data_IF_526355946691
#
_entry.id   IF_526355946691
#
_cell.length_a   1.000
_cell.length_b   1.000
_cell.length_c   1.000
_cell.angle_alpha   90.00
_cell.angle_beta   90.00
_cell.angle_gamma   90.00
#
_symmetry.space_group_name_H-M   'P 1'
#
loop_
_entity.id
_entity.type
_entity.pdbx_description
1 polymer ?
#
# COMPACT_ATOMS: atom_id res chain seq x y z
N UNK A 1 -1.60 -9.82 11.75
CA UNK A 1 -2.52 -10.53 11.36
C UNK A 1 -1.49 -12.10 11.00
N UNK A 2 -2.08 -12.61 11.87
CA UNK A 2 -1.89 -14.53 11.65
C UNK A 2 -1.82 -15.29 10.41
N UNK A 3 -0.59 -15.54 9.65
CA UNK A 3 -0.53 -16.51 8.74
C UNK A 3 -1.41 -16.82 8.22
N UNK A 4 -1.95 -17.78 9.95
CA UNK A 4 -3.27 -18.79 9.19
C UNK A 4 -4.67 -18.03 8.79
N UNK A 5 -4.72 -17.21 9.65
CA UNK A 5 -6.11 -16.17 8.84
C UNK A 5 -6.04 -16.17 7.20
N UNK A 6 -4.47 -15.85 6.58
CA UNK A 6 -4.43 -15.40 5.23
C UNK A 6 -4.85 -16.44 4.53
N UNK A 7 -4.32 -17.94 5.22
CA UNK A 7 -4.43 -18.88 4.33
C UNK A 7 -5.71 -19.82 4.64
N UNK A 8 -6.33 -19.58 5.20
CA UNK A 8 -7.96 -20.04 5.80
C UNK A 8 -8.58 -19.12 4.68
N UNK A 9 -8.72 -17.38 4.90
CA UNK A 9 -9.42 -16.78 4.09
C UNK A 9 -8.79 -17.34 2.40
N UNK A 10 -7.39 -17.33 2.05
CA UNK A 10 -7.41 -17.06 0.38
C UNK A 10 -8.01 -19.00 0.28
N UNK A 11 -7.99 -19.90 1.45
CA UNK A 11 -8.89 -20.94 1.21
C UNK A 11 -10.63 -21.26 0.88
N UNK A 12 -11.16 -20.37 1.40
CA UNK A 12 -12.42 -20.22 1.68
C UNK A 12 -12.63 -18.98 0.22
N UNK A 13 -11.82 -18.42 -0.50
CA UNK A 13 -12.22 -17.63 -1.51
C UNK A 13 -11.94 -18.26 -2.82
N UNK A 14 -10.89 -19.23 -3.25
CA UNK A 14 -10.84 -20.09 -3.94
C UNK A 14 -11.75 -21.23 -4.35
N UNK A 15 -11.73 -22.14 -2.77
CA UNK A 15 -12.66 -23.18 -2.96
C UNK A 15 -14.25 -22.86 -2.73
N UNK A 16 -14.26 -22.23 -2.24
CA UNK A 16 -16.20 -22.24 -1.90
C UNK A 16 -16.86 -22.01 -3.32
N UNK A 17 -16.38 -21.10 -3.86
CA UNK A 17 -17.08 -20.62 -5.66
C UNK A 17 -16.30 -21.85 -6.51
N UNK A 18 -15.41 -22.26 -6.64
CA UNK A 18 -15.23 -23.73 -7.08
C UNK A 18 -16.13 -24.78 -6.84
N UNK A 19 -16.60 -24.91 -5.63
CA UNK A 19 -17.41 -26.23 -5.12
C UNK A 19 -18.63 -26.23 -5.05
N UNK A 20 -19.24 -24.78 -5.43
CA UNK A 20 -20.29 -24.16 -5.44
C UNK A 20 -20.75 -24.83 -6.95
N UNK A 21 -19.74 -24.12 -8.00
CA UNK A 21 -19.91 -24.17 -9.15
C UNK A 21 -19.73 -25.49 -9.86
N UNK A 22 -18.52 -26.29 -9.10
CA UNK A 22 -18.91 -27.73 -9.06
C UNK A 22 -20.14 -28.48 -9.15
N UNK A 23 -20.86 -28.08 -7.87
CA UNK A 23 -21.94 -28.55 -7.23
C UNK A 23 -22.91 -28.75 -8.53
N UNK A 24 -23.24 -27.12 -9.44
CA UNK A 24 -24.47 -26.58 -9.80
C UNK A 24 -24.16 -27.60 -11.35
N UNK A 25 -22.58 -27.75 -11.73
CA UNK A 25 -22.55 -28.41 -13.05
C UNK A 25 -22.78 -29.88 -13.08
N UNK A 26 -22.65 -30.25 -11.57
CA UNK A 26 -22.98 -31.85 -11.42
C UNK A 26 -24.19 -31.93 -11.65
N UNK A 27 -25.12 -31.42 -11.18
CA UNK A 27 -26.83 -31.25 -11.31
C UNK A 27 -27.86 -31.56 -12.47
N UNK A 28 -26.71 -30.87 -13.56
CA UNK A 28 -27.14 -31.08 -14.96
C UNK A 28 -28.39 -30.23 -15.50
N UNK A 29 -29.01 -29.21 -14.33
CA UNK A 29 -30.19 -28.92 -14.57
C UNK A 29 -30.04 -27.33 -15.08
N UNK A 30 -29.84 -27.14 -15.93
CA UNK A 30 -29.12 -25.84 -16.39
C UNK A 30 -30.57 -24.34 -16.89
N UNK A 31 -31.87 -24.79 -15.75
CA UNK A 31 -32.79 -23.82 -15.91
C UNK A 31 -32.32 -22.16 -15.37
N UNK A 32 -32.97 -21.60 -16.13
CA UNK A 32 -32.19 -20.24 -15.64
C UNK A 32 -32.36 -19.19 -14.44
N UNK A 33 -33.58 -20.23 -13.93
CA UNK A 33 -33.32 -19.80 -12.32
C UNK A 33 -32.69 -20.25 -11.82
N UNK A 34 -32.03 -21.60 -11.74
CA UNK A 34 -30.90 -22.18 -11.42
C UNK A 34 -29.08 -21.19 -11.53
N UNK A 35 -29.09 -20.89 -12.50
CA UNK A 35 -27.91 -19.67 -12.79
C UNK A 35 -28.22 -18.39 -12.48
N UNK A 36 -29.63 -17.62 -12.24
CA UNK A 36 -29.32 -16.72 -11.62
C UNK A 36 -29.00 -16.74 -10.07
N UNK A 37 -29.58 -17.80 -9.42
CA UNK A 37 -29.71 -18.06 -8.19
C UNK A 37 -27.93 -18.23 -7.89
N UNK A 38 -26.90 -18.72 -8.44
CA UNK A 38 -25.76 -18.67 -8.55
C UNK A 38 -24.87 -17.69 -8.46
N UNK A 39 -25.41 -16.61 -9.62
CA UNK A 39 -24.62 -15.61 -9.21
C UNK A 39 -25.31 -14.27 -8.29
N UNK A 40 -26.12 -14.12 -7.77
CA UNK A 40 -26.44 -13.27 -7.06
C UNK A 40 -25.80 -14.26 -5.67
N UNK A 41 -25.89 -15.37 -5.51
CA UNK A 41 -25.20 -16.52 -4.04
C UNK A 41 -23.83 -15.35 -3.78
N UNK A 42 -22.52 -15.76 -5.42
CA UNK A 42 -21.96 -15.49 -5.78
C UNK A 42 -21.15 -14.07 -4.98
N UNK A 43 -22.33 -13.28 -5.75
CA UNK A 43 -22.36 -11.77 -5.84
C UNK A 43 -22.73 -11.38 -4.01
N UNK A 44 -23.52 -11.87 -3.49
CA UNK A 44 -23.57 -11.62 -2.08
C UNK A 44 -22.52 -12.01 -0.89
N UNK A 45 -21.81 -13.35 -1.22
CA UNK A 45 -20.41 -13.84 -0.27
C UNK A 45 -19.40 -13.14 -0.57
N UNK A 46 -19.28 -12.36 -2.42
CA UNK A 46 -18.27 -11.66 -1.97
C UNK A 46 -18.55 -10.04 -1.47
N UNK A 47 -19.49 -9.63 -1.47
CA UNK A 47 -19.86 -8.33 -0.85
C UNK A 47 -20.11 -8.67 0.34
N UNK A 48 -20.70 -9.52 1.11
CA UNK A 48 -20.60 -9.75 2.61
C UNK A 48 -18.77 -9.81 3.01
N UNK A 49 -17.59 -10.84 2.40
CA UNK A 49 -16.72 -10.99 2.14
C UNK A 49 -16.24 -9.38 2.47
N UNK A 50 -15.92 -8.85 1.19
CA UNK A 50 -15.53 -7.48 1.20
C UNK A 50 -15.63 -6.34 2.42
N UNK A 51 -17.23 -6.15 2.76
CA UNK A 51 -17.34 -5.52 4.06
C UNK A 51 -17.12 -6.19 5.37
N UNK A 52 -16.68 -7.33 5.54
CA UNK A 52 -15.89 -8.31 7.00
C UNK A 52 -14.33 -8.26 6.95
N UNK A 53 -13.69 -7.99 5.40
CA UNK A 53 -12.18 -7.40 5.83
C UNK A 53 -11.54 -5.99 5.80
N UNK A 54 -12.59 -5.26 6.23
CA UNK A 54 -12.47 -4.06 7.15
C UNK A 54 -11.06 -3.23 6.32
N UNK A 55 -11.25 -1.98 5.79
CA UNK A 55 -10.79 -0.74 6.12
C UNK A 55 -9.11 -0.56 5.86
N UNK A 56 -8.37 -1.03 5.35
CA UNK A 56 -6.81 -0.85 5.43
C UNK A 56 -6.53 -1.10 3.95
N UNK A 57 -7.32 -1.57 3.06
CA UNK A 57 -6.56 -1.31 1.45
C UNK A 57 -8.11 -1.23 0.29
N UNK A 58 -8.64 -0.17 0.75
CA UNK A 58 -10.33 0.04 0.23
C UNK A 58 -9.77 0.31 -1.51
N UNK A 59 -8.57 0.42 -2.08
CA UNK A 59 -9.04 1.38 -3.29
C UNK A 59 -8.29 -0.09 -4.15
N UNK A 60 -7.53 -0.70 -3.90
CA UNK A 60 -7.14 -2.50 -4.28
C UNK A 60 -7.56 -3.34 -4.75
N UNK A 61 -8.87 -3.54 -3.08
CA UNK A 61 -9.96 -4.41 -3.19
C UNK A 61 -11.13 -4.10 -4.32
N UNK A 62 -11.39 -2.99 -4.03
CA UNK A 62 -12.64 -1.96 -5.00
C UNK A 62 -11.78 -2.68 -6.35
N UNK A 63 -10.59 -2.01 -7.21
CA UNK A 63 -10.52 -2.47 -8.51
C UNK A 63 -10.38 -4.05 -8.86
N UNK A 64 -9.81 -4.83 -7.85
CA UNK A 64 -10.14 -6.26 -8.15
C UNK A 64 -11.26 -7.01 -7.99
N UNK A 65 -12.21 -6.23 -7.53
CA UNK A 65 -13.76 -6.61 -7.31
C UNK A 65 -14.36 -6.08 -8.65
N UNK A 66 -14.24 -4.80 -8.91
CA UNK A 66 -14.51 -4.40 -10.07
C UNK A 66 -13.85 -5.34 -11.62
N UNK A 67 -13.19 -5.91 -11.32
CA UNK A 67 -12.37 -6.72 -12.19
C UNK A 67 -12.67 -7.93 -12.37
N UNK A 68 -13.48 -8.67 -11.06
CA UNK A 68 -13.79 -9.92 -10.63
C UNK A 68 -15.44 -10.10 -11.24
N UNK A 69 -16.31 -9.03 -11.10
CA UNK A 69 -17.55 -8.80 -11.63
C UNK A 69 -17.13 -8.79 -13.24
N UNK A 70 -16.36 -7.81 -13.51
CA UNK A 70 -16.53 -7.45 -15.57
C UNK A 70 -16.04 -9.15 -15.78
N UNK A 71 -14.74 -9.44 -15.31
CA UNK A 71 -14.74 -10.96 -15.88
C UNK A 71 -15.42 -11.99 -15.63
N UNK A 72 -16.50 -12.20 -14.63
CA UNK A 72 -17.44 -12.48 -14.85
C UNK A 72 -18.89 -12.39 -15.34
N UNK A 73 -18.97 -11.47 -15.84
CA UNK A 73 -20.02 -10.69 -17.16
C UNK A 73 -19.44 -11.00 -18.16
N UNK A 74 -18.28 -11.24 -18.79
CA UNK A 74 -17.72 -11.55 -19.56
C UNK A 74 -18.02 -13.18 -19.59
N UNK A 75 -17.45 -13.83 -18.92
CA UNK A 75 -17.78 -15.77 -18.75
C UNK A 75 -19.57 -15.48 -19.22
N UNK A 76 -19.98 -14.78 -18.25
CA UNK A 76 -21.51 -15.33 -18.72
C UNK A 76 -21.80 -14.83 -19.65
N UNK A 77 -21.69 -13.68 -20.39
CA UNK A 77 -21.50 -13.49 -21.63
C UNK A 77 -21.66 -14.72 -22.96
N UNK A 78 -20.15 -14.84 -23.09
CA UNK A 78 -19.53 -16.12 -23.59
C UNK A 78 -20.27 -17.21 -23.27
N UNK A 79 -20.64 -17.72 -22.45
CA UNK A 79 -21.35 -18.84 -21.91
C UNK A 79 -23.03 -19.12 -22.32
N UNK A 80 -23.54 -17.83 -22.58
CA UNK A 80 -24.86 -17.65 -23.10
C UNK A 80 -24.67 -17.70 -24.26
N UNK A 81 -24.13 -17.49 -24.74
CA UNK A 81 -23.87 -17.21 -26.54
C UNK A 81 -23.15 -18.99 -27.00
N UNK A 82 -22.24 -19.17 -26.12
CA UNK A 82 -22.24 -20.74 -26.68
C UNK A 82 -23.56 -21.55 -26.66
N UNK A 83 -23.67 -21.42 -25.71
CA UNK A 83 -25.17 -22.09 -25.59
C UNK A 83 -26.19 -22.28 -26.31
N UNK A 84 -26.60 -20.59 -27.07
CA UNK A 84 -27.12 -20.95 -27.79
C UNK A 84 -27.30 -21.02 -29.09
N UNK A 85 -25.25 -21.43 -29.43
CA UNK A 85 -24.84 -21.89 -30.09
C UNK A 85 -25.24 -23.59 -30.30
N UNK A 86 -25.09 -24.00 -29.36
CA UNK A 86 -25.23 -25.53 -29.47
C UNK A 86 -26.75 -26.10 -29.96
N UNK A 87 -27.46 -25.20 -30.10
CA UNK A 87 -29.36 -25.63 -30.09
C UNK A 87 -29.72 -25.38 -31.85
N UNK A 88 -28.97 -24.87 -32.88
CA UNK A 88 -29.55 -24.65 -33.92
C UNK A 88 -28.45 -25.53 -34.99
N UNK A 89 -28.77 -26.02 -35.60
CA UNK A 89 -28.94 -26.46 -36.56
C UNK A 89 -29.41 -25.55 -37.68
N UNK A 90 -28.98 -24.32 -37.54
CA UNK A 90 -29.77 -23.54 -39.02
C UNK A 90 -29.00 -23.02 -40.46
N UNK A 91 -28.92 -23.17 -41.61
CA UNK A 91 -28.20 -22.80 -42.91
C UNK A 91 -27.55 -21.58 -42.49
N UNK A 92 -26.67 -21.88 -42.91
CA UNK A 92 -25.55 -21.16 -43.19
C UNK A 92 -25.85 -19.29 -44.39
N UNK A 93 -26.58 -18.77 -43.26
CA UNK A 93 -26.24 -17.03 -43.51
C UNK A 93 -26.04 -16.10 -42.16
N UNK A 94 -24.96 -15.83 -42.83
CA UNK A 94 -24.44 -14.77 -41.74
C UNK A 94 -23.45 -14.58 -40.68
N UNK A 95 -22.76 -15.70 -40.47
CA UNK A 95 -21.48 -16.36 -40.13
C UNK A 95 -20.45 -14.79 -39.74
N UNK A 96 -20.57 -13.92 -40.75
CA UNK A 96 -19.55 -12.75 -40.57
C UNK A 96 -19.96 -12.00 -39.78
N UNK A 97 -21.35 -11.79 -39.54
CA UNK A 97 -21.91 -10.50 -38.10
C UNK A 97 -21.15 -11.10 -37.11
N UNK A 98 -21.61 -12.43 -36.85
CA UNK A 98 -21.17 -13.04 -35.22
C UNK A 98 -19.59 -12.84 -34.77
N UNK A 99 -18.67 -12.87 -35.55
CA UNK A 99 -17.31 -12.80 -35.91
C UNK A 99 -17.25 -10.89 -35.26
N UNK A 100 -17.52 -10.19 -36.38
CA UNK A 100 -17.75 -9.09 -35.97
C UNK A 100 -18.03 -8.19 -34.68
N UNK A 101 -19.38 -8.70 -33.82
CA UNK A 101 -19.65 -9.14 -32.24
C UNK A 101 -18.70 -9.32 -31.19
N UNK A 102 -17.79 -10.39 -31.64
CA UNK A 102 -16.59 -11.13 -30.73
C UNK A 102 -15.72 -10.09 -30.46
N UNK A 103 -15.21 -9.43 -32.00
CA UNK A 103 -13.98 -8.70 -31.91
C UNK A 103 -14.40 -7.35 -31.26
N UNK A 104 -15.64 -6.83 -31.26
CA UNK A 104 -16.22 -5.86 -30.41
C UNK A 104 -16.18 -6.22 -28.85
N UNK A 105 -16.76 -7.24 -28.60
CA UNK A 105 -16.41 -7.62 -27.00
C UNK A 105 -15.35 -7.37 -26.57
N UNK A 106 -14.51 -8.55 -27.31
CA UNK A 106 -12.94 -8.50 -26.34
C UNK A 106 -12.62 -7.16 -26.39
N UNK A 107 -12.48 -6.51 -27.92
CA UNK A 107 -12.12 -4.96 -27.66
C UNK A 107 -12.56 -4.14 -26.45
N UNK A 108 -13.74 -4.06 -26.06
CA UNK A 108 -14.52 -2.97 -24.98
C UNK A 108 -13.67 -3.62 -23.82
N UNK A 109 -14.20 -4.92 -23.71
CA UNK A 109 -13.31 -5.38 -22.49
C UNK A 109 -11.85 -5.49 -22.13
N UNK A 110 -11.25 -5.69 -23.18
CA UNK A 110 -9.39 -5.25 -23.22
C UNK A 110 -9.70 -3.49 -22.85
N UNK A 111 -10.49 -2.63 -23.49
CA UNK A 111 -10.02 -1.12 -23.36
C UNK A 111 -10.50 -1.00 -21.40
N UNK A 112 -11.54 -1.46 -21.28
CA UNK A 112 -11.55 -1.60 -19.69
C UNK A 112 -10.83 -1.78 -18.61
N UNK A 113 -10.37 -3.09 -19.46
CA UNK A 113 -8.62 -3.86 -18.46
C UNK A 113 -8.02 -2.54 -18.86
N UNK A 114 -7.40 -2.53 -19.62
CA UNK A 114 -6.30 -1.04 -20.14
C UNK A 114 -6.38 0.05 -18.71
N UNK A 115 -7.57 0.57 -19.32
CA UNK A 115 -8.09 1.47 -18.04
C UNK A 115 -7.83 1.11 -16.32
N UNK A 116 -8.14 0.03 -16.14
CA UNK A 116 -8.25 -0.28 -15.04
C UNK A 116 -6.75 -0.36 -14.53
N UNK A 117 -5.82 -1.22 -15.21
CA UNK A 117 -4.08 -1.16 -14.57
C UNK A 117 -3.97 0.29 -14.82
N UNK A 118 -3.81 1.29 -15.99
CA UNK A 118 -3.36 2.11 -15.50
C UNK A 118 -3.70 3.17 -14.25
N UNK A 119 -5.08 3.11 -13.50
CA UNK A 119 -5.74 3.88 -12.79
C UNK A 119 -4.69 3.44 -11.56
N UNK A 120 -4.45 1.92 -11.24
CA UNK A 120 -3.90 1.29 -10.34
C UNK A 120 -2.55 1.96 -10.39
N UNK A 121 -1.87 1.51 -11.36
CA UNK A 121 -0.58 2.34 -11.31
C UNK A 121 -0.37 3.65 -10.91
N UNK A 122 -1.37 4.37 -11.33
CA UNK A 122 -1.42 6.00 -11.26
C UNK A 122 -1.67 5.74 -9.70
N UNK A 123 -2.58 5.46 -8.97
CA UNK A 123 -2.73 5.98 -7.28
C UNK A 123 -1.97 4.63 -6.50
N UNK A 124 -1.05 3.64 -6.84
CA UNK A 124 -0.47 2.86 -6.15
C UNK A 124 0.41 3.71 -6.37
N UNK A 125 1.57 4.10 -6.90
CA UNK A 125 3.11 5.41 -6.78
C UNK A 125 2.19 6.01 -5.72
N UNK A 126 1.69 7.17 -5.70
CA UNK A 126 1.07 7.58 -4.78
C UNK A 126 1.18 7.20 -3.16
N UNK A 127 0.99 6.03 -2.73
CA UNK A 127 0.56 5.14 -1.46
C UNK A 127 2.19 5.31 -1.19
N UNK A 128 3.03 5.21 -1.91
CA UNK A 128 4.75 4.63 -1.60
C UNK A 128 4.68 5.92 -1.13
N UNK A 129 5.01 6.89 -2.05
CA UNK A 129 5.64 8.53 -1.38
C UNK A 129 4.46 8.64 0.15
N UNK A 130 3.30 8.28 0.19
CA UNK A 130 2.65 8.60 1.60
C UNK A 130 3.58 7.33 2.58
N UNK A 131 3.98 6.59 2.70
CA UNK A 131 4.31 5.34 3.54
C UNK A 131 5.94 6.06 4.05
N UNK A 132 6.77 6.18 2.89
CA UNK A 132 8.05 7.08 3.02
C UNK A 132 7.62 8.37 3.61
N UNK A 133 6.97 9.04 3.58
CA UNK A 133 6.96 10.59 4.67
C UNK A 133 6.18 10.14 5.66
N UNK A 134 5.27 9.34 6.23
CA UNK A 134 4.68 8.49 7.53
C UNK A 134 6.66 8.40 7.89
N UNK A 135 7.28 7.29 7.96
CA UNK A 135 8.28 6.53 8.08
C UNK A 135 9.51 7.98 8.71
N UNK A 136 9.58 8.75 7.89
CA UNK A 136 9.93 10.18 7.83
C UNK A 136 10.31 10.54 9.11
N UNK A 137 8.54 10.77 9.32
CA UNK A 137 7.89 12.20 10.49
C UNK A 137 8.12 10.86 11.64
N UNK A 138 7.48 9.60 11.59
CA UNK A 138 7.95 8.61 12.75
C UNK A 138 9.45 8.65 13.37
N UNK A 139 10.55 8.42 12.28
CA UNK A 139 12.19 8.98 12.44
C UNK A 139 12.43 10.12 13.33
N UNK A 140 11.56 10.65 12.73
CA UNK A 140 12.10 12.50 13.33
C UNK A 140 11.06 12.79 14.92
N UNK A 141 9.96 12.04 14.46
CA UNK A 141 9.53 12.32 16.35
C UNK A 141 10.66 11.26 17.17
N UNK A 142 10.91 10.18 16.53
CA UNK A 142 11.59 9.25 17.72
C UNK A 142 13.24 10.18 18.39
N UNK A 143 13.67 10.79 17.06
CA UNK A 143 14.81 11.39 17.40
C UNK A 143 14.65 12.70 18.70
N UNK A 144 13.09 13.28 18.39
CA UNK A 144 12.68 14.66 19.11
C UNK A 144 12.43 14.22 20.73
N UNK A 145 11.42 13.01 20.23
CA UNK A 145 11.26 12.62 21.78
C UNK A 145 12.54 11.97 22.57
N UNK A 146 13.51 11.49 22.28
CA UNK A 146 14.64 11.16 22.38
C UNK A 146 15.38 11.90 23.23
N UNK A 147 15.86 13.00 22.32
CA UNK A 147 16.48 13.96 23.00
C UNK A 147 15.60 15.10 24.26
N UNK A 148 14.01 14.94 24.13
CA UNK A 148 13.68 15.90 25.04
C UNK A 148 13.86 14.75 26.29
N UNK A 149 13.47 13.17 26.27
CA UNK A 149 13.55 12.80 27.09
C UNK A 149 15.00 12.46 27.73
N UNK A 150 16.07 12.18 27.36
CA UNK A 150 17.60 12.79 27.72
C UNK A 150 17.93 14.10 28.73
N UNK A 151 17.25 14.79 27.82
CA UNK A 151 17.68 16.71 28.09
C UNK A 151 16.97 16.74 29.72
N UNK A 152 15.65 15.85 30.32
CA UNK A 152 14.79 15.46 31.48
C UNK A 152 16.01 15.00 32.29
N UNK A 153 16.69 13.66 31.90
CA UNK A 153 18.09 13.30 32.88
C UNK A 153 19.38 14.30 32.97
N UNK A 154 19.23 15.48 32.50
CA UNK A 154 20.20 16.60 32.79
C UNK A 154 21.87 16.52 32.17
N UNK A 155 23.06 16.83 32.22
CA UNK A 155 24.16 17.17 31.24
C UNK A 155 24.59 15.78 31.35
N UNK A 156 25.12 15.56 30.36
CA UNK A 156 25.83 14.19 30.25
C UNK A 156 25.09 12.94 30.22
N UNK A 157 24.00 13.07 29.96
CA UNK A 157 23.35 11.74 29.88
C UNK A 157 23.62 11.72 28.46
N UNK A 158 23.15 9.86 28.37
CA UNK A 158 23.18 9.71 26.62
C UNK A 158 22.25 8.49 26.72
N UNK A 159 21.55 8.24 25.41
CA UNK A 159 20.98 7.09 24.86
C UNK A 159 21.82 6.63 23.43
N UNK A 160 20.99 5.54 23.16
CA UNK A 160 21.30 4.73 22.22
C UNK A 160 19.92 5.29 21.33
N UNK A 161 19.63 5.54 20.02
CA UNK A 161 18.31 5.24 19.43
C UNK A 161 18.50 4.79 17.90
N UNK A 162 17.65 4.04 18.17
CA UNK A 162 18.09 3.01 16.79
C UNK A 162 16.88 3.30 15.96
N UNK A 163 17.06 3.97 14.73
CA UNK A 163 15.99 4.47 13.66
C UNK A 163 16.30 3.81 12.30
N UNK A 164 15.16 3.72 11.46
CA UNK A 164 14.78 3.87 10.30
C UNK A 164 14.67 4.48 9.03
N UNK A 165 16.19 4.95 8.50
CA UNK A 165 15.68 5.55 7.53
C UNK A 165 15.71 5.20 6.26
N UNK A 166 14.53 5.89 5.66
CA UNK A 166 14.31 5.26 4.06
C UNK A 166 15.02 5.63 3.12
N UNK A 167 15.27 5.24 2.25
CA UNK A 167 16.79 4.94 1.18
C UNK A 167 16.65 6.55 0.07
N UNK A 168 15.66 7.36 0.83
CA UNK A 168 15.43 8.18 -0.36
C UNK A 168 15.64 9.88 0.54
N UNK A 169 15.92 9.83 2.03
CA UNK A 169 16.51 11.16 2.31
C UNK A 169 17.88 11.43 1.68
N UNK A 170 18.07 12.77 1.72
CA UNK A 170 19.13 13.61 0.73
C UNK A 170 19.71 14.67 2.39
N UNK A 171 18.89 14.74 3.13
CA UNK A 171 19.61 15.44 4.70
C UNK A 171 18.88 14.89 5.75
N UNK A 172 19.64 15.01 6.74
CA UNK A 172 18.88 15.10 7.98
C UNK A 172 19.55 16.88 9.23
N UNK A 173 18.77 17.44 9.17
CA UNK A 173 19.23 18.70 9.86
C UNK A 173 18.44 18.98 10.96
N UNK A 174 19.83 18.88 12.32
CA UNK A 174 19.23 19.50 13.46
C UNK A 174 19.44 20.82 13.76
N UNK A 175 18.68 21.99 13.92
CA UNK A 175 18.92 23.19 14.49
C UNK A 175 18.34 23.95 15.17
N UNK A 176 18.33 24.61 16.38
CA UNK A 176 17.67 25.05 17.58
C UNK A 176 17.00 23.67 17.83
N UNK A 177 15.41 24.55 17.47
CA UNK A 177 14.27 23.98 18.30
C UNK A 177 13.44 22.51 17.39
N UNK A 178 14.30 22.59 16.42
CA UNK A 178 13.65 22.13 15.00
C UNK A 178 14.81 20.77 14.18
N UNK A 179 13.67 19.85 13.93
CA UNK A 179 14.68 18.92 13.15
C UNK A 179 14.25 18.75 11.61
N UNK A 180 14.67 18.94 10.85
CA UNK A 180 14.48 18.98 9.38
C UNK A 180 15.47 17.44 8.84
N UNK A 181 13.99 17.09 7.76
CA UNK A 181 14.43 16.33 7.22
C UNK A 181 14.40 16.45 5.52
N UNK A 182 15.32 16.49 4.50
CA UNK A 182 14.83 16.86 3.23
C UNK A 182 14.74 15.55 2.18
N UNK A 183 13.77 15.09 1.78
CA UNK A 183 13.50 13.83 0.94
C UNK A 183 13.55 14.07 -0.09
N UNK A 184 14.20 13.27 -1.35
CA UNK A 184 13.96 13.05 -2.70
C UNK A 184 12.43 12.26 -3.42
N UNK A 185 11.61 12.67 -3.65
CA UNK A 185 10.54 11.95 -4.31
C UNK A 185 10.40 11.83 -5.36
N UNK A 186 10.34 10.34 -6.25
CA UNK A 186 9.71 10.49 -7.56
C UNK A 186 9.22 11.30 -8.05
N UNK A 187 10.08 11.98 -8.90
CA UNK A 187 9.24 13.09 -10.37
C UNK A 187 10.20 14.32 -9.70
N UNK A 188 10.98 14.52 -9.08
CA UNK A 188 12.12 15.72 -8.97
C UNK A 188 11.53 16.23 -8.06
N UNK A 189 10.54 16.34 -7.41
CA UNK A 189 10.35 16.95 -6.03
C UNK A 189 10.72 16.69 -4.59
N UNK A 190 11.58 17.84 -4.26
CA UNK A 190 12.38 17.91 -2.91
C UNK A 190 11.04 17.94 -2.01
N UNK A 191 10.58 17.78 -0.55
CA UNK A 191 9.91 17.56 0.57
C UNK A 191 10.78 17.77 1.49
N UNK A 192 10.26 18.61 2.08
CA UNK A 192 11.03 19.06 3.98
C UNK A 192 9.43 19.03 4.97
N UNK A 193 10.44 17.79 5.42
CA UNK A 193 9.61 17.26 6.69
C UNK A 193 10.15 17.98 7.67
N UNK A 194 9.49 18.45 8.85
CA UNK A 194 9.54 19.79 9.74
C UNK A 194 8.67 19.29 11.05
N UNK A 195 9.42 18.79 12.28
CA UNK A 195 9.16 18.68 13.64
C UNK A 195 9.88 19.41 14.66
N UNK A 196 8.75 20.26 15.56
CA UNK A 196 9.58 21.08 16.15
C UNK A 196 9.75 20.41 17.85
N UNK A 197 10.70 20.96 18.64
CA UNK A 197 11.02 20.11 19.88
C UNK A 197 10.80 21.50 20.62
N UNK A 198 10.64 20.68 22.09
CA UNK A 198 10.97 21.68 23.41
C UNK A 198 12.23 21.68 23.66
N UNK A 199 13.22 21.45 23.39
CA UNK A 199 14.50 21.17 23.29
C UNK A 199 15.43 22.00 22.53
N UNK A 200 16.39 22.56 22.71
CA UNK A 200 17.59 23.15 22.16
C UNK A 200 18.58 22.07 21.35
N UNK A 201 18.92 21.90 20.05
CA UNK A 201 19.19 20.40 19.47
C UNK A 201 20.86 21.70 18.79
N UNK A 202 22.26 21.01 19.06
CA UNK A 202 23.21 21.15 18.63
C UNK A 202 23.06 21.50 17.05
N UNK A 203 23.33 22.33 16.33
CA UNK A 203 23.56 22.60 14.64
C UNK A 203 23.90 21.49 14.10
N UNK A 204 23.69 20.54 13.47
CA UNK A 204 24.30 19.48 12.85
C UNK A 204 23.46 18.81 11.60
N UNK A 205 24.37 18.48 10.90
CA UNK A 205 23.92 18.29 9.35
C UNK A 205 24.16 16.79 9.14
N UNK A 206 23.36 15.96 8.58
CA UNK A 206 23.80 14.69 8.43
C UNK A 206 23.16 14.70 6.84
N UNK A 207 24.38 14.59 5.48
CA UNK A 207 23.86 14.42 4.24
C UNK A 207 23.80 13.06 3.88
N UNK A 208 22.95 12.34 2.94
CA UNK A 208 22.83 11.09 2.90
C UNK A 208 22.66 9.90 3.70
N UNK A 209 22.47 9.49 4.85
CA UNK A 209 22.05 8.81 5.77
C UNK A 209 22.00 7.42 5.91
N UNK A 210 22.56 7.00 5.93
CA UNK A 210 22.40 5.22 5.10
C UNK A 210 21.35 4.32 5.36
N UNK A 211 20.36 3.92 4.45
CA UNK A 211 18.91 3.58 4.34
C UNK A 211 19.28 2.39 5.44
N UNK A 212 18.10 2.06 5.80
CA UNK A 212 18.10 0.85 6.95
C UNK A 212 17.41 1.44 8.22
N UNK A 213 18.22 0.19 8.92
CA UNK A 213 18.45 0.57 10.40
C UNK A 213 19.76 1.03 11.01
N UNK A 214 19.42 2.36 10.99
CA UNK A 214 21.07 2.88 11.57
C UNK A 214 20.54 3.27 13.24
N UNK A 215 21.87 3.28 13.94
CA UNK A 215 22.27 3.33 15.49
C UNK A 215 22.47 5.09 15.22
N UNK A 216 22.34 5.76 16.16
CA UNK A 216 22.86 7.32 17.05
C UNK A 216 22.59 6.93 17.65
N UNK A 217 23.97 8.07 18.66
CA UNK A 217 24.37 8.13 19.77
C UNK A 217 23.72 9.72 20.05
N UNK A 218 22.24 9.77 21.22
CA UNK A 218 21.86 10.69 21.54
C UNK A 218 22.01 11.31 22.78
N UNK A 219 22.45 12.79 22.85
CA UNK A 219 23.52 13.17 24.90
C UNK A 219 22.82 14.16 24.82
N UNK A 220 23.22 14.83 25.84
CA UNK A 220 23.36 16.30 26.33
C UNK A 220 24.49 17.10 26.75
N UNK A 221 24.81 18.14 25.89
CA UNK A 221 26.29 18.29 26.77
C UNK A 221 25.84 20.06 26.77
N UNK A 222 26.85 21.09 27.33
CA UNK A 222 26.65 22.58 28.23
C UNK A 222 27.45 22.73 26.39
N UNK A 223 26.56 23.96 26.41
CA UNK A 223 27.24 24.75 25.46
C UNK A 223 28.15 25.71 25.90
N UNK A 224 29.32 25.98 25.06
CA UNK A 224 30.22 26.99 26.36
C UNK A 224 30.17 28.40 25.67
N UNK A 225 29.07 28.73 24.39
CA UNK A 225 28.48 29.86 23.92
C UNK A 225 27.93 30.50 24.64
N UNK A 226 26.45 29.87 25.29
CA UNK A 226 25.03 30.17 25.62
C UNK A 226 24.74 29.76 27.70
N UNK A 227 25.95 28.45 28.03
CA UNK A 227 25.53 28.05 29.43
C UNK A 227 24.63 27.21 29.21
N UNK A 228 23.93 27.00 28.25
CA UNK A 228 22.95 26.12 28.04
C UNK A 228 23.09 24.70 27.51
N UNK A 229 22.58 23.73 28.17
CA UNK A 229 22.59 22.15 28.14
C UNK A 229 21.32 22.16 26.42
N UNK A 230 22.52 21.96 25.71
CA UNK A 230 21.80 21.26 23.61
C UNK A 230 21.75 19.59 24.16
N UNK A 231 21.27 19.30 23.19
CA UNK A 231 20.61 18.08 22.53
C UNK A 231 21.76 17.94 21.26
N UNK A 232 22.86 16.76 21.80
CA UNK A 232 23.18 16.36 20.15
C UNK A 232 22.49 15.20 20.41
N UNK A 233 23.08 15.25 18.54
CA UNK A 233 23.32 13.73 17.71
C UNK A 233 24.04 13.52 17.14
N UNK A 234 24.77 12.21 16.96
CA UNK A 234 25.95 11.57 16.15
C UNK A 234 25.78 10.64 15.56
N UNK A 235 26.24 9.68 14.51
CA UNK A 235 26.05 8.51 14.27
C UNK A 235 26.72 7.63 15.58
N UNK A 236 26.12 6.42 15.93
CA UNK A 236 27.04 5.47 16.61
C UNK A 236 28.47 5.24 16.18
N UNK A 237 29.37 5.38 17.27
CA UNK A 237 30.56 5.04 16.97
C UNK A 237 31.51 6.09 16.74
N UNK A 238 30.77 7.26 16.45
CA UNK A 238 31.90 8.73 16.97
C UNK A 238 31.52 9.08 18.36
N UNK A 239 32.98 10.22 18.76
CA UNK A 239 32.77 10.29 19.83
C UNK A 239 31.41 11.66 20.23
N UNK A 240 30.66 11.70 21.28
CA UNK A 240 29.79 12.45 21.35
C UNK A 240 30.40 14.01 21.69
N UNK A 241 31.12 14.51 20.63
CA UNK A 241 31.50 16.01 20.79
C UNK A 241 30.90 16.77 18.98
N UNK A 242 29.77 17.78 19.90
CA UNK A 242 29.00 18.46 19.34
C UNK A 242 29.15 19.96 19.15
N UNK A 243 30.60 20.46 19.74
CA UNK A 243 31.66 21.74 19.78
C UNK A 243 32.46 21.39 18.60
#
# INVERSE_FOLDING_TARGET
>A
MSFLNVLLNAFLFFFLPGFVLWHVLRLGDWSLENITIIIFSSLAVSVLLGTMLGFFGYFSLLNLYILIILVSILIFILFRYTSIFSYKNRPLRKSGQYSTEFILLIAGTLLLLIGSVVLFFYFSSGSQNQTILNTIEFSLTEFVQTGENIYALSEGSRTRLTVRIPSRINQIRFDGNEAFATVQMEGTNTIDVTISSKVEFFPKTFSSPAPGRTEYLVGTQLDPSDDKIKVCVVPYGQNLDCV
#
